data_IF_586257388408
#
_entry.id   IF_586257388408
#
_cell.length_a   1.000
_cell.length_b   1.000
_cell.length_c   1.000
_cell.angle_alpha   90.00
_cell.angle_beta   90.00
_cell.angle_gamma   90.00
#
_symmetry.space_group_name_H-M   'P 1'
#
loop_
_entity.id
_entity.type
_entity.pdbx_description
1 polymer ?
#
# COMPACT_ATOMS: atom_id res chain seq x y z
N UNK A 1 19.04 -11.85 -5.05
CA UNK A 1 19.22 -10.68 -5.28
C UNK A 1 18.90 -9.74 -6.53
N UNK A 2 18.54 -8.35 -6.48
CA UNK A 2 18.11 -7.30 -7.27
C UNK A 2 17.26 -7.08 -7.46
N UNK A 3 17.48 -5.45 -6.14
CA UNK A 3 16.91 -4.46 -6.24
C UNK A 3 17.23 -3.28 -6.98
N UNK A 4 16.57 -3.28 -8.00
CA UNK A 4 17.06 -2.03 -9.28
C UNK A 4 15.77 -0.92 -8.70
N UNK A 5 16.03 0.21 -7.41
CA UNK A 5 15.22 1.12 -7.45
C UNK A 5 15.62 1.84 -5.82
N UNK A 6 17.37 2.02 -6.10
CA UNK A 6 17.77 3.30 -5.38
C UNK A 6 17.08 3.23 -3.79
N UNK A 7 18.32 2.61 -3.02
CA UNK A 7 18.35 3.04 -1.12
C UNK A 7 19.51 2.31 -1.46
N UNK A 8 20.43 3.08 -0.89
CA UNK A 8 21.93 2.23 -0.18
C UNK A 8 22.19 1.81 0.84
N UNK A 9 20.32 1.43 1.35
CA UNK A 9 20.38 1.14 2.94
C UNK A 9 19.24 0.19 2.72
N UNK A 10 18.83 -0.33 3.83
CA UNK A 10 17.56 -1.25 3.83
C UNK A 10 16.08 -0.41 3.52
N UNK A 11 15.30 -1.09 3.26
CA UNK A 11 14.36 -0.45 2.90
C UNK A 11 13.38 -0.05 3.69
N UNK A 12 12.94 1.27 4.31
CA UNK A 12 12.21 2.36 5.07
C UNK A 12 11.35 1.61 5.56
N UNK A 13 10.54 0.69 5.46
CA UNK A 13 9.65 0.08 5.97
C UNK A 13 10.26 -1.46 7.23
N UNK A 14 11.62 -1.38 6.92
CA UNK A 14 12.45 -2.62 7.85
C UNK A 14 12.52 -1.90 9.17
N UNK A 15 12.90 -0.74 9.41
CA UNK A 15 12.70 0.00 10.61
C UNK A 15 11.60 0.05 11.28
N UNK A 16 10.51 0.15 10.64
CA UNK A 16 8.92 -0.45 11.50
C UNK A 16 8.31 -1.98 11.56
N UNK A 17 9.13 -2.42 11.15
CA UNK A 17 8.64 -3.70 10.74
C UNK A 17 8.68 -4.55 12.01
N UNK A 18 8.94 -4.26 13.07
CA UNK A 18 8.93 -5.15 14.55
C UNK A 18 7.68 -4.28 15.16
N UNK A 19 7.21 -2.82 14.59
CA UNK A 19 6.05 -2.44 15.53
C UNK A 19 4.74 -2.60 14.53
N UNK A 20 5.04 -2.84 13.09
CA UNK A 20 3.97 -3.35 12.25
C UNK A 20 3.17 -4.92 12.42
N UNK A 21 4.38 -5.48 12.73
CA UNK A 21 4.34 -7.02 13.17
C UNK A 21 3.18 -7.04 14.25
N UNK A 22 3.32 -6.39 15.51
CA UNK A 22 2.89 -6.32 16.78
C UNK A 22 1.35 -5.74 16.57
N UNK A 23 1.26 -5.04 14.98
CA UNK A 23 -0.19 -4.63 14.65
C UNK A 23 -0.95 -5.71 13.86
N UNK A 24 -0.52 -6.65 13.85
CA UNK A 24 -0.90 -8.22 12.56
C UNK A 24 -1.08 -7.50 11.31
N UNK A 25 0.09 -6.17 11.12
CA UNK A 25 0.27 -5.93 9.82
C UNK A 25 1.05 -7.07 8.68
N UNK A 26 0.70 -7.38 7.59
CA UNK A 26 1.10 -8.39 7.00
C UNK A 26 2.06 -8.06 5.65
N UNK A 27 3.17 -8.67 5.55
CA UNK A 27 3.72 -8.12 4.66
C UNK A 27 3.33 -8.54 3.10
N UNK A 28 3.74 -8.18 2.47
CA UNK A 28 3.32 -8.02 0.55
C UNK A 28 3.54 -9.42 0.33
N UNK A 29 4.61 -10.63 1.07
CA UNK A 29 5.07 -11.95 0.85
C UNK A 29 3.91 -12.57 1.66
N UNK A 30 3.13 -11.97 3.01
CA UNK A 30 2.17 -12.89 3.18
C UNK A 30 1.06 -13.19 2.63
N UNK A 31 0.63 -11.89 1.76
CA UNK A 31 -0.53 -12.21 1.34
C UNK A 31 -0.82 -13.07 0.07
N UNK A 32 -0.63 -13.55 -0.84
CA UNK A 32 -0.69 -14.66 -1.15
C UNK A 32 -1.40 -15.95 -0.52
N UNK A 33 -0.78 -16.27 1.00
CA UNK A 33 -1.26 -17.37 1.73
C UNK A 33 -2.62 -16.51 2.57
N UNK A 34 -3.28 -15.45 2.55
CA UNK A 34 -4.18 -15.01 3.74
C UNK A 34 -5.44 -15.80 2.79
N UNK A 35 -6.23 -15.88 3.53
CA UNK A 35 -7.01 -16.86 3.06
C UNK A 35 -8.11 -15.77 2.50
N UNK A 36 -9.29 -16.29 1.62
CA UNK A 36 -10.19 -15.41 0.60
C UNK A 36 -10.93 -14.37 2.04
N UNK A 37 -11.56 -13.37 2.24
CA UNK A 37 -12.57 -12.86 2.74
C UNK A 37 -12.51 -12.57 4.08
N UNK A 38 -10.91 -12.53 4.38
CA UNK A 38 -10.25 -12.19 5.36
C UNK A 38 -9.97 -10.76 5.92
N UNK A 39 -10.75 -10.13 6.47
CA UNK A 39 -10.02 -8.71 7.05
C UNK A 39 -9.16 -9.00 7.28
N UNK A 40 -7.43 -7.83 7.04
CA UNK A 40 -6.58 -8.14 6.85
C UNK A 40 -5.95 -6.69 6.68
N UNK A 41 -4.48 -6.69 7.74
CA UNK A 41 -4.02 -5.34 7.83
C UNK A 41 -3.12 -5.16 6.68
N UNK A 42 -2.42 -4.17 6.22
CA UNK A 42 -1.23 -3.96 5.37
C UNK A 42 -0.91 -2.49 5.43
N UNK A 43 0.80 -2.29 5.44
CA UNK A 43 1.04 -1.20 5.10
C UNK A 43 2.23 -0.97 4.24
N UNK A 44 2.72 -0.33 3.84
CA UNK A 44 3.99 0.04 2.91
C UNK A 44 4.07 1.82 2.42
N UNK A 45 5.38 2.08 1.97
CA UNK A 45 5.51 3.01 1.25
C UNK A 45 4.44 2.65 -0.52
N UNK A 46 3.71 4.20 -0.62
CA UNK A 46 2.62 4.43 -1.45
C UNK A 46 3.37 4.58 -2.61
N UNK A 47 3.63 3.72 -3.47
CA UNK A 47 4.86 3.51 -5.22
C UNK A 47 3.80 4.31 -6.18
N UNK A 48 2.69 4.29 -6.42
CA UNK A 48 1.76 4.27 -6.78
C UNK A 48 0.20 4.35 -6.48
N UNK A 49 -0.50 5.58 -7.31
CA UNK A 49 -1.64 5.38 -7.08
C UNK A 49 -2.53 5.48 -8.77
N UNK A 50 -3.18 4.97 -8.65
CA UNK A 50 -4.23 4.94 -10.46
C UNK A 50 -5.61 5.04 -9.90
N UNK A 51 -6.14 5.45 -10.89
CA UNK A 51 -7.82 5.99 -10.94
C UNK A 51 -8.14 5.74 -12.07
N UNK A 52 -8.50 4.81 -12.99
CA UNK A 52 -8.87 4.47 -14.36
C UNK A 52 -10.52 5.54 -14.68
N UNK A 53 -9.82 5.82 -15.51
CA UNK A 53 -10.92 7.05 -16.58
C UNK A 53 -12.59 5.99 -16.23
N UNK A 54 -12.53 4.57 -16.67
CA UNK A 54 -13.66 4.28 -17.01
C UNK A 54 -14.05 2.98 -15.79
N UNK A 55 -13.29 3.06 -14.21
CA UNK A 55 -13.84 2.57 -13.04
C UNK A 55 -14.50 3.48 -11.86
N UNK A 56 -15.58 3.68 -12.19
CA UNK A 56 -16.68 4.17 -11.13
C UNK A 56 -15.95 4.40 -9.71
N UNK A 57 -15.35 5.68 -9.68
CA UNK A 57 -14.66 6.04 -8.74
C UNK A 57 -13.72 5.16 -7.97
N UNK A 58 -13.43 3.67 -8.45
CA UNK A 58 -12.19 3.22 -7.95
C UNK A 58 -10.81 3.50 -7.90
N UNK A 59 -10.46 3.49 -6.43
CA UNK A 59 -8.51 4.07 -6.56
C UNK A 59 -7.87 2.66 -6.18
N UNK A 60 -6.80 2.28 -7.14
CA UNK A 60 -5.70 1.44 -6.81
C UNK A 60 -4.70 2.12 -6.36
N UNK A 61 -4.09 1.50 -5.51
CA UNK A 61 -3.02 1.85 -4.57
C UNK A 61 -1.77 0.40 -5.01
N UNK A 62 -0.65 1.07 -5.06
CA UNK A 62 0.49 0.02 -4.48
C UNK A 62 1.15 0.38 -4.09
N UNK A 63 1.51 -0.49 -2.66
CA UNK A 63 1.82 0.08 -1.59
C UNK A 63 3.62 -1.30 -1.41
N UNK A 64 4.63 -0.63 -1.08
CA UNK A 64 6.10 -1.20 -1.42
C UNK A 64 6.45 -1.24 -0.06
N UNK A 65 6.91 -2.92 0.54
CA UNK A 65 7.85 -3.01 1.48
C UNK A 65 8.88 -3.97 1.45
N UNK A 66 9.61 -4.23 2.38
CA UNK A 66 11.22 -5.20 2.36
C UNK A 66 10.63 -6.59 1.18
N UNK A 67 9.86 -6.68 1.40
CA UNK A 67 9.27 -7.56 0.53
C UNK A 67 8.56 -8.17 -0.39
N UNK A 68 8.35 -6.73 -1.11
CA UNK A 68 7.50 -6.79 -2.48
C UNK A 68 6.88 -5.73 -2.70
N UNK A 69 5.79 -5.81 -3.62
CA UNK A 69 4.61 -5.19 -3.72
C UNK A 69 3.35 -5.08 -3.94
N UNK A 70 2.43 -4.87 -2.52
CA UNK A 70 0.80 -5.27 -2.36
C UNK A 70 -0.07 -4.74 -3.27
N UNK A 71 -1.03 -4.81 -4.30
CA UNK A 71 -2.13 -3.91 -4.74
C UNK A 71 -3.20 -3.97 -3.73
N UNK A 72 -3.85 -2.59 -3.77
CA UNK A 72 -4.71 -2.41 -2.58
C UNK A 72 -5.85 -1.71 -3.72
N UNK A 73 -7.19 -2.34 -3.44
CA UNK A 73 -8.50 -1.82 -4.38
C UNK A 73 -8.92 -0.78 -3.63
N UNK A 74 -9.45 0.18 -3.69
CA UNK A 74 -10.77 0.82 -2.93
C UNK A 74 -11.93 1.82 -3.26
N UNK A 75 -12.82 1.10 -3.03
CA UNK A 75 -14.11 1.42 -3.39
C UNK A 75 -14.62 2.89 -3.23
N UNK A 76 -15.32 3.60 -3.74
CA UNK A 76 -15.72 4.67 -4.00
C UNK A 76 -16.39 5.30 -2.50
N UNK A 77 -16.99 4.26 -2.33
CA UNK A 77 -17.75 4.63 -0.62
C UNK A 77 -16.72 4.97 0.22
N UNK A 78 -15.55 3.54 0.67
CA UNK A 78 -14.34 4.33 1.40
C UNK A 78 -13.37 5.18 1.07
N UNK A 79 -13.43 4.87 0.12
CA UNK A 79 -12.28 6.57 -0.66
C UNK A 79 -12.90 8.19 -0.15
N UNK A 80 -14.44 8.12 -0.21
CA UNK A 80 -15.24 9.34 0.11
C UNK A 80 -15.12 9.37 1.78
N UNK A 81 -15.08 8.56 2.80
CA UNK A 81 -15.13 8.29 3.88
C UNK A 81 -14.06 8.96 4.46
N UNK A 82 -12.56 8.62 3.63
CA UNK A 82 -11.39 8.85 4.01
C UNK A 82 -10.59 9.30 2.81
N UNK A 83 -11.53 10.77 2.17
CA UNK A 83 -10.22 11.70 1.35
C UNK A 83 -9.52 11.69 2.10
N UNK A 84 -9.52 12.80 3.45
CA UNK A 84 -8.75 13.34 3.67
C UNK A 84 -7.18 12.97 3.87
N UNK A 85 -7.25 11.22 4.30
CA UNK A 85 -6.33 10.78 4.50
C UNK A 85 -5.17 10.67 3.25
N UNK A 86 -6.00 10.04 1.96
CA UNK A 86 -5.40 9.67 0.60
C UNK A 86 -5.22 11.09 -0.18
N UNK A 87 -5.64 12.13 0.18
CA UNK A 87 -5.06 13.69 -0.40
C UNK A 87 -3.85 14.13 0.00
N UNK A 88 -3.53 13.77 1.57
CA UNK A 88 -2.36 14.28 2.44
C UNK A 88 -0.65 14.05 1.69
N UNK A 89 -0.83 13.29 0.44
CA UNK A 89 0.19 13.09 -0.37
C UNK A 89 0.34 13.10 -1.81
N UNK A 90 -0.69 14.04 -2.46
CA UNK A 90 -0.76 14.35 -3.84
C UNK A 90 0.28 15.99 -3.47
N UNK A 91 1.09 15.33 -4.40
CA UNK A 91 1.61 17.31 -4.17
C UNK A 91 0.77 17.32 -5.54
N UNK A 92 0.26 19.08 -5.49
CA UNK A 92 -0.24 19.37 -6.43
C UNK A 92 -0.25 19.80 -7.67
N UNK A 93 -0.46 18.71 -8.71
CA UNK A 93 -0.33 18.99 -10.50
C UNK A 93 -1.00 19.92 -10.22
N UNK A 94 -0.26 21.30 -10.31
CA UNK A 94 -0.54 22.28 -10.75
C UNK A 94 0.41 22.64 -12.14
#
# INVERSE_FOLDING_TARGET
MNHSGMSTGPHPMTYFREALSKLQVKRACDLPRVPHEQYTRVAGCVIARQRPGTAKSFVFLSLEDETGISKVIVNPDLYEKYRAVFNRGEIPSG
#
